data_IF_190479383925
#
_entry.id   IF_190479383925
#
_cell.length_a   1.000
_cell.length_b   1.000
_cell.length_c   1.000
_cell.angle_alpha   90.00
_cell.angle_beta   90.00
_cell.angle_gamma   90.00
#
_symmetry.space_group_name_H-M   'P 1'
#
loop_
_entity.id
_entity.type
_entity.pdbx_description
1 polymer ?
#
# COMPACT_ATOMS: atom_id res chain seq x y z
N UNK A 1 9.84 -12.85 19.56
CA UNK A 1 10.16 -11.36 18.97
C UNK A 1 10.27 -10.36 19.89
N UNK A 2 9.74 -10.54 21.14
CA UNK A 2 9.36 -9.70 22.67
C UNK A 2 10.80 -9.49 23.23
N UNK A 3 11.85 -9.78 22.72
CA UNK A 3 13.53 -9.78 23.76
C UNK A 3 14.20 -8.73 22.75
N UNK A 4 13.91 -7.58 21.55
CA UNK A 4 14.34 -7.07 20.76
C UNK A 4 14.73 -5.48 21.53
N UNK A 5 15.60 -5.09 21.66
CA UNK A 5 15.87 -3.54 22.41
C UNK A 5 15.72 -2.86 20.99
N UNK A 6 15.31 -1.26 21.60
CA UNK A 6 15.02 -0.46 20.23
C UNK A 6 15.03 1.18 21.22
N UNK A 7 16.06 2.14 20.48
CA UNK A 7 16.76 3.19 20.85
C UNK A 7 18.65 3.19 21.31
N UNK A 8 18.71 3.93 21.77
CA UNK A 8 20.52 3.88 22.26
C UNK A 8 20.85 3.17 23.11
N UNK A 9 21.55 2.25 22.95
CA UNK A 9 22.18 1.32 24.22
C UNK A 9 23.78 1.39 24.73
N UNK A 10 24.39 2.00 24.20
CA UNK A 10 25.49 2.54 25.03
C UNK A 10 25.95 3.78 23.64
N UNK A 11 26.89 4.65 24.58
CA UNK A 11 26.86 6.29 23.50
C UNK A 11 29.13 6.46 23.89
N UNK A 12 29.17 6.59 23.54
CA UNK A 12 30.80 6.98 23.60
C UNK A 12 31.16 8.25 22.26
N UNK A 13 32.20 9.04 23.22
CA UNK A 13 32.55 9.82 22.54
C UNK A 13 33.86 9.98 22.25
N UNK A 14 34.77 10.11 20.59
CA UNK A 14 36.11 9.36 20.32
C UNK A 14 36.87 11.03 20.10
N UNK A 15 37.82 11.14 20.23
CA UNK A 15 38.42 12.42 19.87
C UNK A 15 38.56 13.22 20.91
N UNK A 16 38.86 12.86 21.79
CA UNK A 16 39.44 13.78 22.99
C UNK A 16 40.72 13.52 23.21
N UNK A 17 41.39 14.72 23.65
CA UNK A 17 42.64 14.98 24.07
C UNK A 17 43.15 13.71 25.38
N UNK A 18 41.81 13.00 25.78
CA UNK A 18 42.29 11.67 26.41
C UNK A 18 41.61 10.66 25.98
N UNK A 19 41.24 10.40 24.45
CA UNK A 19 41.11 9.37 23.91
C UNK A 19 39.56 8.66 24.03
N UNK A 20 39.16 7.67 24.24
CA UNK A 20 37.62 7.57 23.84
C UNK A 20 36.98 7.74 25.57
N UNK A 21 36.00 8.30 25.46
CA UNK A 21 35.29 8.39 26.39
C UNK A 21 33.83 8.06 26.68
N UNK A 22 33.56 6.95 27.32
CA UNK A 22 32.07 6.20 27.05
C UNK A 22 31.16 6.97 28.20
N UNK A 23 30.13 7.50 27.51
CA UNK A 23 29.27 8.15 28.89
C UNK A 23 27.93 7.87 28.68
N UNK A 24 27.33 6.53 28.82
CA UNK A 24 26.81 5.28 28.90
C UNK A 24 25.93 5.27 30.03
N UNK A 25 27.07 5.17 31.10
CA UNK A 25 26.32 5.90 32.43
C UNK A 25 26.37 6.75 33.01
N UNK A 26 26.18 8.13 32.09
CA UNK A 26 26.01 9.20 32.34
C UNK A 26 24.61 9.85 33.02
N UNK A 27 24.29 10.86 33.75
CA UNK A 27 22.71 11.29 33.91
C UNK A 27 22.27 11.66 32.53
N UNK A 28 21.21 11.03 32.07
CA UNK A 28 20.35 11.07 30.59
C UNK A 28 19.03 11.32 31.40
N UNK A 29 18.64 12.71 30.54
CA UNK A 29 16.85 12.63 30.25
C UNK A 29 16.29 12.44 29.45
N UNK A 30 15.04 11.71 29.42
CA UNK A 30 13.76 10.48 28.14
C UNK A 30 12.85 11.90 28.21
N UNK A 31 12.81 12.31 26.70
CA UNK A 31 11.29 13.11 26.52
C UNK A 31 10.99 12.18 25.89
N UNK A 32 9.36 11.64 25.95
CA UNK A 32 8.55 10.87 25.14
C UNK A 32 7.60 11.90 24.34
N UNK A 33 7.96 11.23 22.81
CA UNK A 33 6.96 12.09 22.07
C UNK A 33 7.41 13.47 21.34
N UNK A 34 6.41 14.22 20.65
CA UNK A 34 7.17 15.36 20.14
C UNK A 34 5.98 16.07 20.82
N UNK A 35 6.73 17.77 21.07
CA UNK A 35 5.55 18.39 21.44
C UNK A 35 4.54 18.93 20.82
N UNK A 36 4.48 18.57 19.39
CA UNK A 36 3.03 18.58 18.69
C UNK A 36 2.23 16.99 18.80
N UNK A 37 2.81 16.31 18.89
CA UNK A 37 1.81 15.39 20.28
C UNK A 37 1.34 15.43 21.60
N UNK A 38 1.59 15.83 22.12
CA UNK A 38 1.35 16.44 23.78
C UNK A 38 0.38 17.37 23.62
N UNK A 39 0.45 18.25 22.04
CA UNK A 39 -0.80 19.19 21.95
C UNK A 39 -1.16 18.97 20.86
N UNK A 40 -2.35 17.91 20.43
CA UNK A 40 -2.55 17.15 19.62
C UNK A 40 -2.47 18.45 17.97
N UNK A 41 -1.85 18.56 17.56
CA UNK A 41 -1.28 19.71 16.49
C UNK A 41 -2.61 19.34 15.39
N UNK A 42 -2.36 17.95 14.99
CA UNK A 42 -3.03 17.10 13.99
C UNK A 42 -4.94 17.18 14.06
N UNK A 43 -5.36 17.73 14.91
CA UNK A 43 -6.85 17.79 15.33
C UNK A 43 -7.14 19.27 15.26
N UNK A 44 -8.47 19.44 14.77
CA UNK A 44 -8.86 21.26 14.49
C UNK A 44 -8.77 21.99 15.80
N UNK A 45 -9.22 21.57 16.81
CA UNK A 45 -9.12 22.00 18.31
C UNK A 45 -6.95 22.14 18.69
N UNK A 46 -6.59 21.02 18.34
CA UNK A 46 -5.47 21.58 18.88
C UNK A 46 -4.55 22.61 17.62
N UNK A 47 -4.71 22.25 16.64
CA UNK A 47 -4.15 23.32 15.60
C UNK A 47 -4.60 24.57 15.80
N UNK A 48 -5.46 25.05 16.57
CA UNK A 48 -5.53 26.36 17.17
C UNK A 48 -4.87 27.05 18.68
N UNK A 49 -4.12 25.92 19.42
CA UNK A 49 -3.86 26.20 20.29
C UNK A 49 -1.98 26.80 19.91
N UNK A 50 -1.87 26.60 18.70
CA UNK A 50 -0.21 27.20 18.48
C UNK A 50 -0.38 27.89 17.31
N UNK A 51 1.30 29.33 17.30
CA UNK A 51 0.84 29.75 16.33
C UNK A 51 1.33 29.14 15.18
N UNK A 52 0.74 29.26 13.95
CA UNK A 52 1.29 28.98 12.89
C UNK A 52 2.08 29.61 11.88
N UNK A 53 3.14 29.85 11.04
CA UNK A 53 3.97 30.47 10.39
C UNK A 53 3.75 30.48 8.89
N UNK A 54 3.46 31.02 7.76
CA UNK A 54 3.94 30.34 6.24
C UNK A 54 4.95 29.91 6.34
N UNK A 55 5.21 28.88 5.43
CA UNK A 55 6.31 28.37 5.02
C UNK A 55 6.99 29.43 4.14
N UNK A 56 8.60 29.87 4.67
CA UNK A 56 9.42 30.85 3.90
C UNK A 56 9.86 29.97 3.08
N UNK A 57 9.95 28.74 2.23
CA UNK A 57 10.73 27.98 0.89
C UNK A 57 11.97 27.32 1.48
N UNK A 58 12.55 27.77 2.97
CA UNK A 58 13.49 26.68 3.57
C UNK A 58 13.06 25.72 4.26
N UNK A 59 12.80 24.26 4.37
CA UNK A 59 12.79 23.04 4.97
C UNK A 59 13.59 23.21 6.10
N UNK A 60 12.99 22.76 7.01
CA UNK A 60 13.27 22.81 8.42
C UNK A 60 13.00 20.90 9.02
N UNK A 61 14.35 20.70 9.61
CA UNK A 61 13.87 19.22 10.37
C UNK A 61 12.51 19.59 11.41
N UNK A 62 12.28 18.08 11.74
CA UNK A 62 11.34 18.68 12.95
C UNK A 62 10.09 19.40 12.95
N UNK A 63 9.46 19.66 11.73
CA UNK A 63 8.21 20.73 11.52
C UNK A 63 7.38 20.18 11.03
N UNK A 64 6.10 21.06 11.57
CA UNK A 64 4.52 20.42 11.43
C UNK A 64 4.13 21.28 10.45
N UNK A 65 3.28 20.51 9.31
CA UNK A 65 3.01 21.52 7.95
C UNK A 65 1.11 21.61 8.44
N UNK A 66 1.03 22.32 7.80
CA UNK A 66 -0.55 22.05 7.75
C UNK A 66 -1.17 22.85 6.70
N UNK A 67 -2.36 22.25 6.31
CA UNK A 67 -3.18 22.79 5.13
C UNK A 67 -4.66 22.64 5.31
N UNK A 68 -5.85 23.08 4.16
CA UNK A 68 -6.83 23.01 4.09
C UNK A 68 -6.91 22.52 2.83
N UNK A 69 -8.15 21.60 1.96
CA UNK A 69 -8.42 21.23 0.90
C UNK A 69 -9.80 20.48 1.08
N UNK A 70 -10.37 21.13 -0.67
CA UNK A 70 -11.70 19.97 -1.02
C UNK A 70 -11.54 18.95 -1.48
N UNK A 71 -12.02 18.05 -1.27
CA UNK A 71 -12.00 16.72 -1.24
C UNK A 71 -12.33 16.78 -2.90
N UNK A 72 -11.26 16.06 -3.68
CA UNK A 72 -11.62 15.53 -5.31
C UNK A 72 -12.87 15.02 -5.99
N UNK A 73 -13.28 15.46 -6.35
CA UNK A 73 -14.75 15.04 -7.27
C UNK A 73 -14.45 13.90 -7.59
N UNK A 74 -15.84 13.00 -7.91
CA UNK A 74 -15.82 11.45 -8.14
C UNK A 74 -15.59 10.20 -6.92
N UNK A 75 -15.60 9.22 -7.32
CA UNK A 75 -15.40 7.77 -6.60
C UNK A 75 -14.11 7.63 -6.23
N UNK A 76 -12.92 7.46 -7.40
CA UNK A 76 -12.01 7.16 -7.33
C UNK A 76 -10.85 7.20 -6.20
N UNK A 77 -10.46 5.97 -5.89
CA UNK A 77 -9.69 6.50 -4.25
C UNK A 77 -8.45 7.52 -4.52
N UNK A 78 -8.33 8.14 -3.36
CA UNK A 78 -7.23 8.91 -2.90
C UNK A 78 -6.13 9.23 -2.62
N UNK A 79 -5.02 9.65 -2.75
CA UNK A 79 -3.78 9.61 -2.43
C UNK A 79 -2.87 10.51 -2.11
N UNK A 80 -2.00 10.68 -1.07
CA UNK A 80 -1.02 12.14 -0.75
C UNK A 80 0.17 11.52 -1.44
N UNK A 81 0.68 12.15 -2.45
CA UNK A 81 2.15 12.37 -3.60
C UNK A 81 2.91 13.01 -2.56
N UNK A 82 4.11 12.15 -1.87
CA UNK A 82 4.61 12.74 -1.04
C UNK A 82 6.17 13.10 -1.03
N UNK A 83 6.71 13.20 -2.51
CA UNK A 83 8.22 12.69 -2.99
C UNK A 83 9.49 13.61 -2.15
N UNK A 84 8.39 14.56 -2.24
CA UNK A 84 9.37 16.24 -1.79
C UNK A 84 9.50 16.29 0.08
N UNK A 85 8.98 15.23 0.43
CA UNK A 85 9.04 15.12 2.28
C UNK A 85 9.76 14.29 2.63
N UNK A 86 10.62 14.19 3.54
CA UNK A 86 12.09 13.52 3.47
C UNK A 86 12.04 13.02 5.20
N UNK A 87 12.52 11.01 4.85
CA UNK A 87 13.07 10.66 5.67
C UNK A 87 13.58 9.55 4.60
N UNK A 88 15.24 9.81 4.02
CA UNK A 88 15.92 9.34 2.90
C UNK A 88 15.22 9.32 1.74
N UNK A 89 15.06 7.97 0.84
CA UNK A 89 14.53 7.51 -0.47
C UNK A 89 13.25 7.13 0.02
N UNK A 90 12.27 7.34 -0.07
CA UNK A 90 10.92 6.68 0.33
C UNK A 90 10.80 5.24 -0.77
N UNK A 91 10.61 4.35 0.50
CA UNK A 91 10.08 3.45 -0.11
C UNK A 91 8.47 3.25 -0.89
N UNK A 92 8.09 4.23 -0.28
CA UNK A 92 6.47 4.63 -0.39
C UNK A 92 6.29 5.74 -0.99
N UNK A 93 6.24 6.20 -2.42
CA UNK A 93 5.97 7.69 -2.07
C UNK A 93 4.41 8.19 -2.50
N UNK A 94 3.26 7.51 -2.21
CA UNK A 94 2.11 7.93 -2.73
C UNK A 94 1.72 7.23 -1.51
N UNK A 95 0.42 7.34 -0.66
CA UNK A 95 0.02 7.08 0.96
C UNK A 95 -1.64 7.36 0.58
N UNK A 96 -2.28 6.19 0.62
CA UNK A 96 -3.91 6.40 0.78
C UNK A 96 -4.62 7.20 1.62
N UNK A 97 -5.17 7.60 1.20
CA UNK A 97 -6.68 8.88 1.88
C UNK A 97 -7.75 7.88 1.80
N UNK A 98 -8.52 7.23 3.03
CA UNK A 98 -9.76 6.42 2.77
C UNK A 98 -10.66 7.85 2.05
N UNK A 99 -11.44 7.44 0.98
CA UNK A 99 -12.59 8.60 1.15
C UNK A 99 -13.92 8.73 2.07
N UNK A 100 -13.67 7.87 3.10
CA UNK A 100 -14.96 7.70 3.75
C UNK A 100 -13.93 8.93 5.60
N UNK A 101 -12.77 9.10 5.19
CA UNK A 101 -12.23 10.39 5.94
C UNK A 101 -12.65 11.87 5.47
N UNK A 102 -12.95 11.80 3.92
CA UNK A 102 -13.32 12.85 3.85
C UNK A 102 -14.51 13.93 3.52
N UNK A 103 -14.02 14.85 4.02
CA UNK A 103 -15.44 15.82 4.28
C UNK A 103 -15.79 16.56 2.58
N UNK A 104 -16.36 16.83 2.06
CA UNK A 104 -16.94 17.90 1.40
C UNK A 104 -15.81 19.13 0.78
N UNK A 105 -15.47 19.99 1.81
CA UNK A 105 -14.88 20.81 1.80
C UNK A 105 -14.16 20.43 3.18
N UNK A 106 -13.19 21.46 3.37
CA UNK A 106 -12.21 22.16 4.03
C UNK A 106 -11.67 21.16 5.06
N UNK A 107 -10.88 20.30 4.35
CA UNK A 107 -10.31 18.85 5.37
C UNK A 107 -9.28 19.54 5.78
N UNK A 108 -9.02 19.29 6.80
CA UNK A 108 -7.49 19.67 7.85
C UNK A 108 -6.38 18.48 7.54
N UNK A 109 -5.26 18.61 6.59
CA UNK A 109 -4.16 18.20 6.52
C UNK A 109 -2.92 18.41 6.81
N UNK A 110 -2.64 17.79 8.08
CA UNK A 110 -0.77 17.80 8.90
C UNK A 110 -0.04 16.85 8.83
N UNK A 111 0.81 17.13 8.33
CA UNK A 111 2.02 16.40 8.45
C UNK A 111 3.17 16.98 9.41
N UNK A 112 3.74 16.04 10.12
CA UNK A 112 5.11 16.30 10.75
C UNK A 112 6.38 15.63 9.77
N UNK A 113 7.11 16.31 9.95
CA UNK A 113 8.34 16.21 9.02
C UNK A 113 9.70 16.05 9.71
N UNK A 114 10.18 14.98 9.93
CA UNK A 114 11.45 14.72 10.78
C UNK A 114 12.84 15.40 10.81
N UNK A 115 13.03 14.86 8.51
CA UNK A 115 14.25 15.70 8.38
C UNK A 115 14.10 16.98 7.85
N UNK A 116 13.59 17.49 7.03
CA UNK A 116 13.37 18.54 5.91
C UNK A 116 12.63 18.85 4.62
N UNK A 117 11.71 17.79 5.00
CA UNK A 117 10.93 17.94 3.51
C UNK A 117 10.20 19.85 2.85
N UNK A 118 10.14 19.73 1.71
CA UNK A 118 9.20 20.67 1.21
C UNK A 118 8.22 20.55 0.90
N UNK A 119 6.79 21.00 1.87
CA UNK A 119 5.69 20.88 1.65
C UNK A 119 5.02 21.16 0.54
N UNK A 120 5.79 22.51 -0.39
CA UNK A 120 4.72 22.82 -1.44
C UNK A 120 4.59 22.00 -2.49
N UNK A 121 5.17 20.90 -2.59
CA UNK A 121 4.93 19.59 -3.76
C UNK A 121 4.50 18.55 -3.16
N UNK A 122 3.69 18.87 -2.21
CA UNK A 122 3.01 18.05 -1.93
C UNK A 122 1.44 17.83 -2.44
N UNK A 123 1.29 16.59 -3.47
CA UNK A 123 0.51 16.54 -4.15
C UNK A 123 -0.85 15.51 -3.36
N UNK A 124 -2.66 15.64 -4.09
CA UNK A 124 -3.05 15.27 -3.76
C UNK A 124 -3.78 14.43 -4.86
N UNK A 125 -3.74 13.12 -4.80
CA UNK A 125 -3.86 12.55 -6.50
C UNK A 125 -5.39 12.19 -6.59
N UNK A 126 -6.17 11.54 -7.00
CA UNK A 126 -7.20 10.75 -7.89
C UNK A 126 -6.50 9.64 -8.46
N UNK A 127 -6.60 8.59 -8.32
CA UNK A 127 -5.78 7.18 -8.15
C UNK A 127 -7.23 6.43 -10.00
N UNK A 128 -6.49 6.51 -11.01
CA UNK A 128 -7.21 6.24 -11.73
C UNK A 128 -7.31 4.49 -11.44
N UNK A 129 -8.59 3.93 -11.32
CA UNK A 129 -9.16 2.62 -11.81
C UNK A 129 -9.45 1.85 -12.69
N UNK A 130 -9.21 2.98 -13.68
CA UNK A 130 -9.42 2.23 -15.21
C UNK A 130 -8.85 0.52 -15.58
N UNK A 131 -7.16 0.66 -15.09
CA UNK A 131 -6.70 -0.83 -14.60
C UNK A 131 -7.21 -1.11 -13.74
N UNK A 132 -7.68 -2.92 -13.60
CA UNK A 132 -7.69 -3.22 -12.23
C UNK A 132 -6.55 -4.72 -12.13
N UNK A 133 -5.93 -5.46 -11.29
CA UNK A 133 -5.85 -6.08 -11.01
C UNK A 133 -6.15 -7.31 -10.10
N UNK A 134 -6.00 -8.51 -10.32
CA UNK A 134 -6.06 -9.61 -9.31
C UNK A 134 -5.23 -10.62 -9.33
N UNK A 135 -4.22 -10.44 -8.21
CA UNK A 135 -3.26 -11.81 -8.26
C UNK A 135 -3.23 -13.11 -6.97
N UNK A 136 -3.52 -13.89 -7.46
CA UNK A 136 -3.70 -15.24 -6.65
C UNK A 136 -2.35 -16.10 -6.74
N UNK A 137 -2.00 -17.03 -6.06
CA UNK A 137 -1.11 -18.09 -5.73
C UNK A 137 -1.76 -19.40 -5.34
N UNK A 138 -0.92 -20.62 -5.73
CA UNK A 138 -1.26 -21.57 -4.67
C UNK A 138 -1.37 -21.43 -3.56
N UNK A 139 -0.77 -20.68 -2.70
CA UNK A 139 -1.14 -20.59 -1.38
C UNK A 139 -1.68 -19.60 -1.06
N UNK A 140 -2.57 -19.38 -1.95
CA UNK A 140 -3.90 -17.78 -1.69
C UNK A 140 -4.58 -18.32 -0.79
N UNK A 141 -4.61 -18.25 0.73
CA UNK A 141 -6.31 -18.35 1.66
C UNK A 141 -7.18 -18.22 0.97
N UNK A 142 -8.49 -19.05 1.34
CA UNK A 142 -9.68 -18.48 0.41
C UNK A 142 -10.17 -17.68 1.34
N UNK A 143 -11.59 -17.05 0.99
CA UNK A 143 -12.04 -16.05 1.73
C UNK A 143 -12.62 -16.49 2.88
N UNK A 144 -12.18 -15.08 3.71
CA UNK A 144 -13.06 -15.33 5.08
C UNK A 144 -14.46 -15.41 4.77
N UNK A 145 -15.52 -15.51 4.30
CA UNK A 145 -16.93 -15.64 3.82
C UNK A 145 -16.93 -17.45 3.85
N UNK A 146 -15.14 -18.68 3.79
CA UNK A 146 -15.16 -19.58 3.52
C UNK A 146 -15.56 -20.46 4.56
N UNK A 147 -15.34 -19.35 5.83
CA UNK A 147 -15.07 -20.05 7.02
C UNK A 147 -16.48 -19.95 8.07
N UNK A 148 -17.05 -20.59 9.05
CA UNK A 148 -18.06 -20.34 10.09
C UNK A 148 -17.78 -20.69 11.40
N UNK A 149 -17.94 -20.20 12.34
CA UNK A 149 -17.70 -20.42 13.71
C UNK A 149 -18.43 -21.01 14.37
N UNK A 150 -18.23 -22.22 14.64
CA UNK A 150 -19.27 -23.01 15.75
C UNK A 150 -18.50 -23.47 17.37
N UNK A 151 -19.11 -22.55 18.23
CA UNK A 151 -18.57 -22.40 19.03
C UNK A 151 -17.31 -21.56 19.61
N UNK A 152 -16.18 -22.43 19.86
CA UNK A 152 -14.66 -21.44 19.62
C UNK A 152 -13.87 -22.12 18.90
N UNK A 153 -14.78 -22.93 18.07
CA UNK A 153 -13.85 -23.76 16.55
C UNK A 153 -14.21 -22.82 15.14
N UNK A 154 -13.16 -22.43 14.59
CA UNK A 154 -13.46 -21.95 13.17
C UNK A 154 -13.12 -23.24 12.55
N UNK A 155 -14.13 -23.27 11.09
CA UNK A 155 -14.86 -24.49 11.00
C UNK A 155 -14.43 -24.17 9.56
N UNK A 156 -13.92 -24.69 8.18
CA UNK A 156 -14.44 -24.24 6.80
C UNK A 156 -15.53 -24.69 6.06
N UNK A 157 -16.69 -24.41 5.80
CA UNK A 157 -17.47 -24.49 5.13
C UNK A 157 -18.17 -25.39 4.11
N UNK A 158 -17.27 -25.31 3.13
CA UNK A 158 -16.66 -26.40 1.76
C UNK A 158 -15.68 -25.71 1.30
N UNK A 159 -14.89 -27.04 1.29
CA UNK A 159 -13.71 -26.83 0.04
C UNK A 159 -13.40 -25.28 -0.60
N UNK A 160 -12.71 -24.66 -0.28
CA UNK A 160 -12.86 -23.36 -0.59
C UNK A 160 -12.40 -23.16 -2.31
N UNK A 161 -13.02 -22.88 -3.28
CA UNK A 161 -12.32 -22.68 -4.58
C UNK A 161 -11.79 -21.19 -4.37
N UNK A 162 -10.67 -21.17 -4.87
CA UNK A 162 -10.17 -20.10 -4.84
C UNK A 162 -9.75 -19.79 -6.42
N UNK A 163 -10.46 -18.13 -5.97
CA UNK A 163 -11.10 -17.38 -7.25
C UNK A 163 -10.38 -16.10 -7.30
N UNK A 164 -9.68 -15.59 -8.69
CA UNK A 164 -9.13 -14.29 -8.64
C UNK A 164 -10.46 -13.41 -8.99
N UNK A 165 -10.83 -12.37 -8.24
CA UNK A 165 -12.19 -11.70 -8.08
C UNK A 165 -11.43 -9.99 -8.82
N UNK A 166 -11.94 -9.76 -9.73
CA UNK A 166 -11.99 -8.76 -10.46
C UNK A 166 -13.58 -7.85 -10.59
N UNK A 167 -13.37 -6.44 -10.40
CA UNK A 167 -14.66 -5.56 -10.21
C UNK A 167 -14.22 -4.61 -10.88
N UNK A 168 -14.69 -3.85 -11.70
CA UNK A 168 -14.31 -2.80 -12.27
C UNK A 168 -15.20 -1.32 -11.65
N UNK A 169 -14.84 -0.17 -11.40
CA UNK A 169 -15.42 0.64 -10.38
C UNK A 169 -16.48 1.59 -11.08
N UNK A 170 -17.42 1.69 -10.48
CA UNK A 170 -18.37 2.93 -11.18
C UNK A 170 -19.21 1.70 -12.14
N UNK A 171 -19.86 2.37 -13.03
CA UNK A 171 -20.87 1.31 -13.74
C UNK A 171 -20.06 1.06 -15.23
N UNK A 172 -18.65 0.41 -15.20
CA UNK A 172 -17.65 0.66 -16.26
C UNK A 172 -17.96 -0.85 -16.72
N UNK A 173 -17.14 -1.57 -17.76
CA UNK A 173 -17.44 -3.18 -17.84
C UNK A 173 -15.70 -2.85 -18.40
N UNK A 174 -15.26 -4.39 -17.99
CA UNK A 174 -14.13 -4.85 -18.18
C UNK A 174 -13.82 -4.78 -20.05
N UNK A 175 -13.19 -4.28 -20.91
CA UNK A 175 -13.45 -4.08 -22.41
C UNK A 175 -12.34 -4.87 -22.85
N UNK A 176 -11.24 -4.67 -22.24
CA UNK A 176 -9.71 -5.40 -22.71
C UNK A 176 -9.18 -6.03 -21.62
N UNK A 177 -8.39 -7.45 -21.68
CA UNK A 177 -8.42 -7.95 -20.83
C UNK A 177 -6.50 -7.52 -21.39
N UNK A 178 -5.21 -6.93 -20.42
CA UNK A 178 -4.06 -5.83 -20.88
C UNK A 178 -2.95 -7.18 -20.63
N UNK A 179 -2.94 -8.34 -19.37
CA UNK A 179 -1.99 -9.44 -19.18
C UNK A 179 -2.65 -10.57 -18.33
N UNK A 180 -2.69 -11.40 -18.68
CA UNK A 180 -2.68 -12.37 -18.13
C UNK A 180 -1.19 -13.13 -18.33
N UNK A 181 -0.58 -13.58 -16.77
CA UNK A 181 0.04 -14.38 -16.25
C UNK A 181 -0.16 -16.09 -15.82
N UNK A 182 0.29 -17.00 -15.62
CA UNK A 182 0.22 -18.10 -14.96
C UNK A 182 1.56 -18.94 -15.07
N UNK A 183 1.96 -18.71 -13.55
CA UNK A 183 3.01 -19.31 -13.46
C UNK A 183 4.07 -18.06 -12.39
N UNK A 184 5.34 -17.72 -12.94
CA UNK A 184 6.20 -17.10 -12.58
C UNK A 184 5.74 -15.94 -13.57
N UNK A 185 5.90 -14.20 -12.15
CA UNK A 185 5.22 -13.10 -12.70
C UNK A 185 5.87 -11.81 -12.24
N UNK A 186 6.51 -11.08 -12.66
CA UNK A 186 7.29 -10.05 -12.02
C UNK A 186 6.62 -8.60 -12.27
N UNK A 187 6.67 -7.58 -11.31
CA UNK A 187 6.33 -6.38 -11.38
C UNK A 187 4.96 -5.69 -10.78
N UNK A 188 4.33 -4.97 -10.73
CA UNK A 188 2.98 -5.09 -9.90
C UNK A 188 1.70 -4.25 -10.93
N UNK A 189 0.89 -4.08 -10.21
CA UNK A 189 -0.39 -4.12 -11.56
C UNK A 189 -0.17 -2.56 -12.27
N UNK A 190 -0.17 -2.69 -13.49
CA UNK A 190 0.35 -1.62 -14.17
C UNK A 190 1.02 -1.94 -15.36
N UNK A 191 1.96 -2.83 -14.47
CA UNK A 191 3.52 -3.33 -14.90
C UNK A 191 3.81 -4.50 -14.84
N UNK A 192 3.09 -5.30 -14.90
CA UNK A 192 3.46 -6.78 -14.94
C UNK A 192 4.37 -7.15 -15.99
N UNK A 193 5.27 -7.95 -16.04
CA UNK A 193 6.11 -8.59 -16.68
C UNK A 193 5.85 -10.22 -16.73
N UNK A 194 6.14 -10.74 -17.97
CA UNK A 194 6.04 -12.55 -17.96
C UNK A 194 7.46 -13.00 -17.26
N UNK A 195 7.54 -13.42 -16.37
CA UNK A 195 8.82 -14.34 -15.84
C UNK A 195 9.44 -15.55 -16.78
N UNK A 196 10.49 -16.39 -16.11
CA UNK A 196 10.98 -17.07 -17.06
C UNK A 196 9.99 -18.52 -17.22
N UNK A 197 8.99 -18.42 -16.46
CA UNK A 197 8.45 -19.71 -16.17
C UNK A 197 6.15 -19.14 -16.54
N UNK A 198 6.47 -18.98 -17.75
CA UNK A 198 4.97 -18.68 -18.09
C UNK A 198 4.15 -19.62 -19.04
N UNK A 199 3.21 -19.71 -18.85
CA UNK A 199 2.08 -20.66 -19.51
C UNK A 199 0.60 -19.75 -19.53
N UNK A 200 0.49 -18.88 -20.35
CA UNK A 200 0.03 -17.64 -20.21
C UNK A 200 -1.95 -18.17 -21.73
N UNK A 201 -1.37 -18.67 -22.63
CA UNK A 201 -2.18 -18.99 -23.79
C UNK A 201 -3.38 -19.77 -23.46
N UNK A 202 -3.76 -20.58 -22.71
CA UNK A 202 -5.09 -21.13 -22.08
C UNK A 202 -5.94 -19.86 -20.83
N UNK A 203 -4.61 -19.42 -19.66
CA UNK A 203 -5.01 -18.95 -19.53
C UNK A 203 -6.12 -17.43 -20.11
N UNK A 204 -5.26 -17.04 -21.12
CA UNK A 204 -6.01 -15.52 -21.76
C UNK A 204 -7.29 -15.91 -21.99
N UNK A 205 -7.35 -16.90 -22.86
CA UNK A 205 -8.90 -17.53 -23.56
C UNK A 205 -9.70 -17.67 -22.03
N UNK A 206 -9.52 -18.34 -21.31
CA UNK A 206 -9.87 -18.54 -20.19
C UNK A 206 -10.72 -16.95 -19.21
N UNK A 207 -9.85 -16.23 -19.41
CA UNK A 207 -10.10 -14.62 -18.81
C UNK A 207 -11.01 -14.00 -19.56
N UNK A 208 -10.29 -14.09 -21.18
CA UNK A 208 -10.95 -13.24 -21.52
C UNK A 208 -13.03 -13.71 -21.64
N UNK A 209 -12.92 -15.02 -21.68
CA UNK A 209 -14.24 -16.01 -21.86
C UNK A 209 -14.87 -15.29 -20.69
N UNK A 210 -14.86 -15.14 -19.68
CA UNK A 210 -15.53 -15.24 -18.11
C UNK A 210 -15.41 -13.70 -18.06
N UNK A 211 -14.56 -12.32 -18.22
CA UNK A 211 -14.46 -11.16 -18.18
C UNK A 211 -14.79 -10.47 -18.50
N UNK A 212 -14.73 -10.79 -20.09
CA UNK A 212 -14.83 -9.16 -21.26
C UNK A 212 -16.11 -8.89 -21.20
N UNK A 213 -17.15 -7.66 -21.14
CA UNK A 213 -18.15 -7.28 -21.25
C UNK A 213 -18.64 -7.22 -19.60
N UNK A 214 -18.08 -7.96 -18.78
CA UNK A 214 -18.56 -8.11 -17.72
C UNK A 214 -18.10 -6.89 -16.45
N UNK A 215 -19.05 -6.39 -15.58
CA UNK A 215 -18.17 -5.60 -14.55
C UNK A 215 -17.84 -6.17 -13.30
N UNK A 216 -17.90 -7.21 -13.12
CA UNK A 216 -17.94 -8.12 -12.34
C UNK A 216 -17.36 -9.45 -12.89
N UNK A 217 -15.95 -10.35 -12.69
CA UNK A 217 -15.83 -11.78 -13.00
C UNK A 217 -15.21 -11.93 -12.13
N UNK A 218 -15.35 -13.97 -11.71
CA UNK A 218 -14.67 -14.44 -11.19
C UNK A 218 -13.88 -15.53 -11.93
N UNK A 219 -12.22 -16.07 -11.82
CA UNK A 219 -11.58 -16.77 -12.43
C UNK A 219 -11.01 -17.66 -11.56
N UNK A 220 -11.89 -18.68 -11.45
CA UNK A 220 -11.04 -20.38 -11.24
C UNK A 220 -9.77 -20.51 -10.97
N UNK A 221 -9.25 -20.93 -9.90
CA UNK A 221 -7.54 -21.41 -9.59
C UNK A 221 -7.46 -22.69 -9.72
N UNK A 222 -7.62 -23.20 -10.83
CA UNK A 222 -7.44 -24.51 -11.71
C UNK A 222 -6.37 -24.92 -12.49
N UNK A 223 -5.54 -25.50 -11.88
CA UNK A 223 -4.22 -25.69 -12.98
C UNK A 223 -4.66 -26.71 -14.22
N UNK A 224 -5.85 -27.59 -14.53
CA UNK A 224 -6.11 -27.71 -15.47
C UNK A 224 -6.67 -26.76 -16.49
N UNK A 225 -7.30 -25.98 -16.18
CA UNK A 225 -8.11 -25.37 -16.76
C UNK A 225 -7.54 -24.06 -16.96
N UNK A 226 -6.13 -23.34 -16.43
CA UNK A 226 -5.15 -22.47 -16.40
C UNK A 226 -3.93 -22.98 -17.47
N UNK A 227 -3.60 -23.92 -17.41
CA UNK A 227 -2.17 -24.73 -18.35
C UNK A 227 -2.49 -25.69 -19.26
N UNK A 228 -1.90 -25.97 -19.76
CA UNK A 228 -1.82 -27.43 -20.81
C UNK A 228 -1.14 -28.44 -19.99
N UNK A 229 -1.99 -29.50 -19.74
CA UNK A 229 -1.16 -30.84 -19.85
C UNK A 229 0.02 -31.04 -19.94
N UNK A 230 1.49 -30.61 -19.35
CA UNK A 230 2.38 -31.37 -19.79
C UNK A 230 3.29 -30.19 -21.37
N UNK A 231 2.78 -29.28 -20.67
CA UNK A 231 3.57 -28.49 -20.94
C UNK A 231 4.00 -27.13 -19.58
N UNK A 232 4.33 -27.63 -18.63
CA UNK A 232 4.54 -26.62 -17.55
C UNK A 232 6.06 -26.55 -17.55
N UNK A 233 6.53 -25.28 -18.36
CA UNK A 233 8.09 -25.03 -18.15
C UNK A 233 8.91 -25.58 -16.85
N UNK A 234 7.84 -24.85 -16.03
CA UNK A 234 8.90 -25.30 -14.18
C UNK A 234 7.83 -25.92 -13.65
N UNK A 235 7.55 -27.34 -13.09
CA UNK A 235 6.91 -27.83 -12.24
C UNK A 235 7.02 -27.60 -10.86
N UNK A 236 8.39 -27.34 -10.72
CA UNK A 236 8.94 -27.18 -9.37
C UNK A 236 8.60 -25.81 -8.17
N UNK A 237 8.25 -24.86 -9.34
CA UNK A 237 7.80 -23.65 -8.90
C UNK A 237 6.05 -23.16 -8.88
N UNK A 238 6.21 -22.53 -7.48
CA UNK A 238 5.05 -22.86 -6.87
C UNK A 238 3.84 -21.22 -8.11
N UNK A 239 2.69 -21.80 -8.45
CA UNK A 239 1.89 -20.83 -9.61
C UNK A 239 1.55 -19.80 -8.73
N UNK A 240 1.34 -18.70 -9.95
CA UNK A 240 0.63 -17.49 -9.74
C UNK A 240 -0.40 -16.75 -10.73
N UNK A 241 -1.72 -16.88 -10.62
CA UNK A 241 -2.44 -16.50 -11.50
C UNK A 241 -2.20 -14.81 -11.00
N UNK A 242 -1.88 -13.87 -12.30
CA UNK A 242 -1.69 -12.87 -12.35
C UNK A 242 -2.68 -12.12 -13.30
N UNK A 243 -3.97 -11.10 -13.30
CA UNK A 243 -4.73 -10.25 -14.30
C UNK A 243 -4.27 -8.96 -14.04
N UNK A 244 -4.65 -8.31 -15.18
CA UNK A 244 -4.95 -6.82 -15.40
C UNK A 244 -5.47 -6.62 -16.51
N UNK A 245 -6.76 -6.16 -16.60
CA UNK A 245 -7.87 -5.61 -17.25
C UNK A 245 -8.13 -4.22 -17.12
N UNK A 246 -8.80 -3.63 -18.48
CA UNK A 246 -8.84 -2.28 -18.46
C UNK A 246 -10.50 -2.35 -18.70
N UNK A 247 -11.54 -1.57 -17.78
CA UNK A 247 -12.22 -0.72 -17.32
C UNK A 247 -12.69 0.29 -18.14
N UNK A 248 -13.83 0.57 -18.66
CA UNK A 248 -14.35 1.81 -19.56
C UNK A 248 -15.84 1.29 -20.05
#
# INVERSE_FOLDING_TARGET
>A
MEKRFAGPRAVTLEGLMSGTLDITNNQWGNQVGVNGEKVPVYTEEGAKTVKWVPFAGTPSPVTWYKTYFDAPEGTNPVALRMMSMAKGWPTQEEYHIPRAFLKPKDNLLVVFEETGGNPEKIDILVVNRDTICSVISEYHPPSVNSWERKGSELRALVNPVREAELTCPDNKVIRKVEFVGFGEVDGACGAFKPGKCNANAKAIKLVESLCLGKKECKVPFERERLADVGKDACPDVSKTLAIQVACS
#
